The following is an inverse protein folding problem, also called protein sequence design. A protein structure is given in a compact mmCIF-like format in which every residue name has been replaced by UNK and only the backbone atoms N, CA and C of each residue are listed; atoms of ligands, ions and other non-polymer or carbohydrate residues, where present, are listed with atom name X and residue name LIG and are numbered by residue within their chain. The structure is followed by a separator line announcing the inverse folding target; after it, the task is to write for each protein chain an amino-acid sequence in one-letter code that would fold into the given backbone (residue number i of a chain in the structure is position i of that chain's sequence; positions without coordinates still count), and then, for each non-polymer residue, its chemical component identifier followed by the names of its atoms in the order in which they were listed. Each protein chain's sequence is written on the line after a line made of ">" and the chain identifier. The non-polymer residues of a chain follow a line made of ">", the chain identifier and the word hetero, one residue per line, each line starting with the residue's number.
data_IF_435316975621
#
_entry.id   IF_435316975621
#
_cell.length_a   1.000
_cell.length_b   1.000
_cell.length_c   1.000
_cell.angle_alpha   90.00
_cell.angle_beta   90.00
_cell.angle_gamma   90.00
#
_symmetry.space_group_name_H-M   'P 1'
#
loop_
_entity.id
_entity.type
_entity.pdbx_description
1 polymer ?
#
# COMPACT_ATOMS: atom_id res chain seq x y z
N UNK A 1 -4.45 -1.19 27.26
CA UNK A 1 -3.72 0.23 26.66
C UNK A 1 -2.52 -0.94 26.23
N UNK A 2 -2.26 -0.62 24.41
CA UNK A 2 -1.18 -1.31 23.64
C UNK A 2 0.01 -0.49 24.66
N UNK A 3 0.99 -1.64 24.07
CA UNK A 3 2.29 -1.02 25.21
C UNK A 3 3.06 -0.04 23.86
N UNK A 4 3.98 0.99 24.82
CA UNK A 4 4.71 1.80 23.81
C UNK A 4 6.38 1.38 23.90
N UNK A 5 6.67 0.80 22.60
CA UNK A 5 7.53 0.23 22.51
C UNK A 5 9.17 1.44 22.10
N UNK A 6 8.08 2.74 21.96
CA UNK A 6 9.58 3.47 21.53
C UNK A 6 10.82 3.42 22.00
N UNK A 7 10.75 3.25 23.38
CA UNK A 7 12.13 3.41 25.01
C UNK A 7 12.77 1.67 24.18
N UNK A 8 12.47 1.03 23.33
CA UNK A 8 12.89 -0.39 22.26
C UNK A 8 13.96 0.47 21.54
N UNK A 9 13.65 1.12 20.40
CA UNK A 9 14.02 1.88 19.55
C UNK A 9 15.50 2.65 20.01
N UNK A 10 16.79 3.05 19.33
CA UNK A 10 17.12 3.93 19.48
C UNK A 10 16.87 5.51 19.59
N UNK A 11 17.17 6.21 20.46
CA UNK A 11 16.58 7.91 20.66
C UNK A 11 16.68 8.01 19.24
N UNK A 12 15.37 9.48 19.32
CA UNK A 12 15.28 10.44 18.52
C UNK A 12 16.60 11.31 18.40
N UNK A 13 16.58 11.24 16.58
CA UNK A 13 18.05 12.13 16.76
C UNK A 13 17.72 13.76 17.18
N UNK A 14 18.65 14.39 18.19
CA UNK A 14 18.60 15.50 18.48
C UNK A 14 18.03 16.79 17.23
N UNK A 15 18.84 16.81 16.54
CA UNK A 15 18.08 17.78 15.63
C UNK A 15 16.66 18.01 15.00
N UNK A 16 16.05 16.52 15.03
CA UNK A 16 15.00 15.82 15.20
C UNK A 16 14.15 16.49 16.09
N UNK A 17 14.34 16.55 16.85
CA UNK A 17 14.00 16.73 18.68
C UNK A 17 13.55 17.85 18.89
N UNK A 18 14.66 19.05 17.96
CA UNK A 18 14.59 20.76 18.04
C UNK A 18 13.69 21.25 17.50
N UNK A 19 13.72 20.19 16.11
CA UNK A 19 12.14 21.10 15.21
C UNK A 19 11.11 20.83 15.74
N UNK A 20 10.64 19.40 16.52
CA UNK A 20 9.05 19.27 17.35
C UNK A 20 9.45 20.22 18.48
N UNK A 21 10.62 20.28 18.90
CA UNK A 21 10.51 21.85 20.56
C UNK A 21 9.57 22.93 19.62
N UNK A 22 10.92 23.34 18.57
CA UNK A 22 10.39 24.64 17.94
C UNK A 22 8.94 24.42 17.34
N UNK A 23 8.44 23.49 16.04
CA UNK A 23 7.39 23.56 15.90
C UNK A 23 5.68 23.80 17.09
N UNK A 24 6.03 22.88 17.94
CA UNK A 24 5.11 22.80 19.09
C UNK A 24 5.02 24.17 19.90
N UNK A 25 6.27 25.33 19.93
CA UNK A 25 6.05 26.71 20.39
C UNK A 25 5.30 27.80 19.29
N UNK A 26 5.34 27.15 18.15
CA UNK A 26 4.83 28.49 17.27
C UNK A 26 3.25 28.20 17.18
N UNK A 27 2.55 29.34 17.54
CA UNK A 27 0.89 29.69 17.58
C UNK A 27 0.50 29.34 16.31
N UNK A 28 1.01 29.18 15.07
CA UNK A 28 0.33 28.92 14.22
C UNK A 28 0.44 27.12 13.72
N UNK A 29 1.46 26.36 14.23
CA UNK A 29 1.37 25.11 14.34
C UNK A 29 0.39 24.75 15.38
N UNK A 30 0.17 25.06 16.43
CA UNK A 30 -1.08 25.16 16.93
C UNK A 30 -2.51 25.29 16.95
N UNK A 31 -2.39 26.37 16.09
CA UNK A 31 -3.80 26.67 15.27
C UNK A 31 -3.97 25.40 13.94
N UNK A 32 -3.03 25.18 13.60
CA UNK A 32 -3.51 23.79 12.50
C UNK A 32 -4.17 22.99 13.24
N UNK A 33 -2.78 22.34 14.50
CA UNK A 33 -3.15 21.30 15.12
C UNK A 33 -4.89 21.51 15.78
N UNK A 34 -5.50 22.28 16.58
CA UNK A 34 -6.51 22.93 16.32
C UNK A 34 -7.64 22.68 15.23
N UNK A 35 -6.93 23.27 13.83
CA UNK A 35 -7.94 23.18 13.40
C UNK A 35 -8.48 21.54 12.79
N UNK A 36 -7.28 20.62 13.24
CA UNK A 36 -8.00 19.00 12.68
C UNK A 36 -8.97 18.77 13.93
N UNK A 37 -8.68 19.45 15.10
CA UNK A 37 -9.44 18.94 16.53
C UNK A 37 -10.92 19.63 16.01
N UNK A 38 -11.09 20.85 16.00
CA UNK A 38 -12.23 21.78 15.89
C UNK A 38 -13.13 21.01 14.89
N UNK A 39 -12.71 20.47 13.46
CA UNK A 39 -13.29 20.09 12.24
C UNK A 39 -13.22 18.64 12.13
N UNK A 40 -12.77 17.96 13.77
CA UNK A 40 -13.47 16.36 13.44
C UNK A 40 -14.24 16.23 12.93
N UNK A 41 -15.47 16.03 13.68
CA UNK A 41 -16.82 16.00 12.68
C UNK A 41 -17.41 16.18 11.47
N UNK A 42 -16.41 17.28 10.75
CA UNK A 42 -17.12 17.90 9.51
C UNK A 42 -16.01 16.75 8.71
N UNK A 43 -14.68 16.56 9.23
CA UNK A 43 -13.53 15.37 8.49
C UNK A 43 -14.17 14.00 8.26
N UNK A 44 -14.76 13.34 9.76
CA UNK A 44 -16.02 12.33 9.58
C UNK A 44 -17.11 12.26 8.30
N UNK A 45 -17.89 13.69 8.57
CA UNK A 45 -18.97 13.80 7.11
C UNK A 45 -18.25 13.20 6.00
N UNK A 46 -17.25 14.36 5.82
CA UNK A 46 -16.57 13.71 4.44
C UNK A 46 -16.19 12.45 4.15
N UNK A 47 -15.79 11.65 5.18
CA UNK A 47 -15.02 10.14 5.00
C UNK A 47 -16.36 9.55 4.41
N UNK A 48 -17.81 9.46 4.99
CA UNK A 48 -18.66 9.30 4.82
C UNK A 48 -19.38 9.45 3.02
N UNK A 49 -19.46 10.68 2.93
CA UNK A 49 -19.34 11.10 1.43
C UNK A 49 -18.62 10.36 0.71
N UNK A 50 -17.58 10.06 0.94
CA UNK A 50 -16.26 9.51 -0.03
C UNK A 50 -16.75 7.75 0.24
N UNK A 51 -16.59 7.59 1.34
CA UNK A 51 -17.26 6.17 1.02
C UNK A 51 -17.74 5.79 0.40
N UNK A 52 -19.11 6.62 0.31
CA UNK A 52 -20.56 6.09 -0.71
C UNK A 52 -20.11 6.44 -2.39
N UNK A 53 -19.13 6.97 -2.12
CA UNK A 53 -18.55 7.28 -3.76
C UNK A 53 -17.96 5.72 -4.60
N UNK A 54 -18.49 4.70 -5.01
CA UNK A 54 -18.22 3.80 -5.95
C UNK A 54 -16.82 3.76 -6.23
N UNK A 55 -15.77 3.12 -5.73
CA UNK A 55 -14.37 2.81 -5.95
C UNK A 55 -13.86 1.66 -6.49
N UNK A 56 -14.42 0.23 -7.16
CA UNK A 56 -13.73 -0.82 -7.82
C UNK A 56 -12.23 -0.67 -8.14
N UNK A 57 -11.76 -1.74 -8.32
CA UNK A 57 -10.30 -1.54 -8.94
C UNK A 57 -10.79 -1.71 -10.12
N UNK A 58 -9.76 -0.72 -11.11
CA UNK A 58 -9.89 0.16 -12.30
C UNK A 58 -11.00 0.50 -12.82
N UNK A 59 -11.63 0.94 -11.70
CA UNK A 59 -13.58 1.57 -11.55
C UNK A 59 -13.55 3.23 -11.05
N UNK A 60 -11.99 3.17 -10.68
CA UNK A 60 -12.22 4.44 -9.37
C UNK A 60 -12.55 5.98 -10.14
N UNK A 61 -12.62 6.22 -11.47
CA UNK A 61 -12.73 7.02 -11.90
C UNK A 61 -13.87 8.50 -11.19
N UNK A 62 -14.94 7.32 -10.76
CA UNK A 62 -15.86 8.58 -9.83
C UNK A 62 -15.05 9.13 -8.45
N UNK A 63 -14.89 8.12 -8.12
CA UNK A 63 -14.39 9.09 -6.88
C UNK A 63 -12.72 9.97 -7.32
N UNK A 64 -11.85 9.95 -8.11
CA UNK A 64 -10.87 10.42 -8.96
C UNK A 64 -11.59 11.72 -9.33
N UNK A 65 -12.62 11.95 -10.13
CA UNK A 65 -13.53 13.23 -10.37
C UNK A 65 -13.64 13.71 -8.88
N UNK A 66 -14.07 13.38 -8.05
CA UNK A 66 -14.25 13.89 -6.64
C UNK A 66 -13.52 14.39 -6.21
N UNK A 67 -12.22 13.94 -6.08
CA UNK A 67 -10.93 14.36 -5.50
C UNK A 67 -10.70 15.65 -6.39
N UNK A 68 -10.42 15.09 -7.76
CA UNK A 68 -10.00 16.72 -8.28
C UNK A 68 -11.06 18.29 -8.05
N UNK A 69 -11.98 17.92 -7.52
CA UNK A 69 -13.12 18.92 -7.06
C UNK A 69 -12.86 19.46 -6.14
N UNK A 70 -12.25 18.54 -4.95
CA UNK A 70 -11.85 18.82 -3.77
C UNK A 70 -10.57 19.50 -3.59
N UNK A 71 -9.63 18.78 -4.33
CA UNK A 71 -8.02 19.21 -4.40
C UNK A 71 -8.20 20.83 -5.13
N UNK A 72 -9.27 21.05 -5.94
CA UNK A 72 -9.02 22.30 -6.80
C UNK A 72 -9.97 23.32 -5.17
N UNK A 73 -11.14 23.16 -4.72
CA UNK A 73 -11.88 23.58 -3.95
C UNK A 73 -10.69 24.09 -2.32
N UNK A 74 -9.73 23.34 -2.02
CA UNK A 74 -8.60 23.38 -0.85
C UNK A 74 -7.57 24.35 -1.49
N UNK A 75 -7.51 24.67 -2.70
CA UNK A 75 -6.74 25.51 -3.31
C UNK A 75 -5.12 25.26 -4.32
N UNK A 76 -5.01 23.73 -3.85
CA UNK A 76 -3.99 23.21 -4.88
C UNK A 76 -3.56 23.71 -6.10
N UNK A 77 -2.52 23.45 -6.16
CA UNK A 77 -2.14 23.66 -7.76
C UNK A 77 -1.41 22.98 -8.84
N UNK A 78 -1.87 22.65 -9.89
CA UNK A 78 -2.01 21.95 -11.24
C UNK A 78 -2.32 20.25 -10.79
N UNK A 79 -3.88 20.69 -10.16
CA UNK A 79 -4.42 19.53 -10.55
C UNK A 79 -5.23 18.77 -11.50
N UNK A 80 -4.69 17.52 -11.50
CA UNK A 80 -4.87 16.48 -12.50
C UNK A 80 -5.19 15.26 -12.31
N UNK A 81 -6.01 14.58 -13.31
CA UNK A 81 -5.64 13.60 -12.97
C UNK A 81 -4.52 12.52 -14.46
N UNK A 82 -3.95 11.71 -13.87
CA UNK A 82 -2.74 11.31 -15.00
C UNK A 82 -3.19 9.81 -15.54
N UNK A 83 -2.18 9.25 -16.79
CA UNK A 83 -2.84 8.38 -17.54
C UNK A 83 -3.26 6.99 -16.88
N UNK A 84 -2.48 6.97 -15.41
CA UNK A 84 -3.13 5.45 -15.01
C UNK A 84 -4.79 5.83 -13.76
N UNK A 85 -5.00 7.17 -13.70
CA UNK A 85 -6.09 7.35 -12.75
C UNK A 85 -5.71 7.89 -11.68
N UNK A 86 -4.78 8.32 -11.03
CA UNK A 86 -4.19 9.25 -9.78
C UNK A 86 -4.70 10.29 -9.91
N UNK A 87 -5.08 11.16 -8.68
CA UNK A 87 -5.25 12.27 -8.73
C UNK A 87 -4.11 13.13 -7.82
N UNK A 88 -3.80 14.63 -8.63
CA UNK A 88 -2.25 14.84 -7.97
C UNK A 88 -2.60 16.36 -8.32
N UNK A 89 -2.39 17.00 -6.96
CA UNK A 89 -2.08 18.31 -6.37
C UNK A 89 -0.94 18.80 -5.84
N UNK A 90 -0.74 20.03 -6.28
CA UNK A 90 0.39 20.40 -5.68
C UNK A 90 0.59 21.48 -4.96
N UNK A 91 0.90 21.89 -3.38
CA UNK A 91 0.83 22.75 -2.62
C UNK A 91 2.68 23.06 -2.74
N UNK A 92 2.58 24.46 -3.71
CA UNK A 92 4.24 24.72 -3.68
C UNK A 92 4.82 25.28 -2.37
N UNK A 93 5.92 25.18 -2.36
CA UNK A 93 6.86 25.62 -1.37
C UNK A 93 7.05 27.23 -1.81
N UNK A 94 7.83 27.82 -0.78
CA UNK A 94 8.52 29.02 -1.00
C UNK A 94 10.03 29.27 -0.88
N UNK A 95 10.36 28.48 -0.33
CA UNK A 95 11.88 27.88 -0.12
C UNK A 95 12.72 28.31 -1.71
N UNK A 96 13.98 28.17 -1.80
CA UNK A 96 14.79 28.70 -3.06
C UNK A 96 15.13 26.86 -3.64
N UNK A 97 15.06 27.24 -4.92
CA UNK A 97 15.39 25.97 -5.96
C UNK A 97 16.61 25.45 -5.61
N UNK A 98 16.75 24.44 -5.74
CA UNK A 98 15.67 23.39 -5.94
C UNK A 98 15.11 23.06 -4.67
N UNK A 99 14.11 22.75 -4.16
CA UNK A 99 13.36 22.56 -3.61
C UNK A 99 12.95 20.67 -2.81
N UNK A 100 12.97 20.66 -2.31
CA UNK A 100 12.37 19.01 -1.40
C UNK A 100 11.13 18.81 -2.07
N UNK A 101 10.64 17.47 -2.48
CA UNK A 101 9.24 17.55 -2.76
C UNK A 101 9.18 16.31 -1.83
N UNK A 102 7.66 16.38 -0.80
CA UNK A 102 7.39 15.84 -0.20
C UNK A 102 6.14 15.04 -1.00
N UNK A 103 5.67 13.96 -1.29
CA UNK A 103 4.17 13.30 -1.73
C UNK A 103 3.93 12.85 -0.65
N UNK A 104 2.18 13.08 -0.32
CA UNK A 104 1.84 12.50 0.79
C UNK A 104 0.45 11.92 -0.19
N UNK A 105 -0.14 10.59 0.24
CA UNK A 105 -0.89 9.81 -0.83
C UNK A 105 -1.65 9.26 -0.12
N UNK A 106 -2.96 8.80 -0.15
CA UNK A 106 -4.12 8.09 0.12
C UNK A 106 -4.74 7.41 -1.26
N UNK A 107 -4.71 6.03 -0.93
CA UNK A 107 -5.54 5.46 -1.81
C UNK A 107 -7.60 5.36 -2.38
N UNK A 108 -7.51 5.75 -3.81
CA UNK A 108 -8.78 5.70 -3.88
C UNK A 108 -9.37 4.50 -3.71
N UNK A 109 -8.97 3.40 -4.54
CA UNK A 109 -9.81 2.12 -4.90
C UNK A 109 -9.86 1.56 -3.48
N UNK A 110 -11.04 0.29 -3.57
CA UNK A 110 -11.17 -0.62 -2.56
C UNK A 110 -11.26 -2.33 -3.07
N UNK A 111 -11.08 -3.22 -2.40
CA UNK A 111 -11.11 -4.73 -2.80
C UNK A 111 -12.41 -4.99 -3.40
N UNK A 112 -13.52 -4.33 -3.72
CA UNK A 112 -14.76 -4.82 -3.44
C UNK A 112 -15.01 -4.72 -4.98
N UNK A 113 -16.51 -4.35 -5.63
CA UNK A 113 -16.47 -4.83 -7.23
C UNK A 113 -17.55 -4.15 -7.43
N UNK A 114 -18.13 -3.79 -8.22
CA UNK A 114 -19.46 -2.22 -8.86
C UNK A 114 -20.27 -2.48 -8.20
N UNK A 115 -20.93 -3.92 -7.92
CA UNK A 115 -22.18 -3.78 -7.49
C UNK A 115 -22.26 -3.88 -6.19
N UNK A 116 -20.86 -3.82 -5.47
CA UNK A 116 -21.25 -3.56 -4.26
C UNK A 116 -21.87 -1.91 -3.75
N UNK A 117 -22.72 -2.35 -2.23
CA UNK A 117 -23.36 -1.35 -1.63
C UNK A 117 -22.48 -0.65 -0.92
N UNK A 118 -22.07 0.72 -0.97
CA UNK A 118 -21.21 1.46 -0.65
C UNK A 118 -22.28 2.41 0.57
N UNK A 119 -23.21 2.40 0.78
CA UNK A 119 -24.10 3.08 2.17
C UNK A 119 -23.22 2.81 3.09
N UNK A 120 -23.24 3.94 4.19
CA UNK A 120 -23.24 4.07 5.72
C UNK A 120 -23.84 3.79 6.43
N UNK A 121 -23.73 2.98 7.09
CA UNK A 121 -24.94 2.54 8.64
C UNK A 121 -24.51 3.15 9.61
N UNK A 122 -24.95 3.53 10.64
CA UNK A 122 -24.48 3.64 11.57
C UNK A 122 -25.43 3.14 12.87
N UNK A 123 -24.23 2.69 13.83
CA UNK A 123 -24.58 1.75 14.97
C UNK A 123 -23.95 2.05 16.20
N UNK A 124 -24.29 2.78 17.08
CA UNK A 124 -23.85 3.02 18.49
C UNK A 124 -22.80 4.18 17.88
N UNK A 125 -21.74 3.99 17.93
CA UNK A 125 -20.14 4.60 18.26
C UNK A 125 -19.81 4.38 16.17
N UNK A 126 -20.37 3.40 15.87
CA UNK A 126 -19.51 2.74 14.66
C UNK A 126 -20.55 2.78 13.45
N UNK A 127 -19.65 3.28 12.68
CA UNK A 127 -19.60 3.69 11.14
C UNK A 127 -19.46 2.27 10.54
N UNK A 128 -20.47 1.68 9.43
CA UNK A 128 -20.70 -0.12 9.09
C UNK A 128 -20.63 0.73 7.58
N UNK A 129 -19.46 -0.05 6.55
CA UNK A 129 -19.68 0.16 5.11
C UNK A 129 -18.14 -0.09 4.53
N UNK A 130 -18.26 -0.76 3.59
CA UNK A 130 -17.06 -1.32 2.91
C UNK A 130 -16.18 -0.10 2.67
N UNK A 131 -14.91 -0.68 2.64
CA UNK A 131 -14.05 0.72 2.72
C UNK A 131 -14.23 1.74 3.46
N UNK A 132 -14.82 1.89 4.78
CA UNK A 132 -15.02 3.39 5.81
C UNK A 132 -13.54 3.08 6.51
N UNK A 133 -12.92 2.51 6.46
CA UNK A 133 -11.39 2.69 7.19
C UNK A 133 -10.54 2.55 6.16
N UNK A 134 -10.32 1.68 5.04
CA UNK A 134 -9.30 1.17 4.13
C UNK A 134 -9.79 1.42 2.93
N UNK A 135 -9.67 2.92 2.31
CA UNK A 135 -8.82 3.64 2.57
C UNK A 135 -9.52 4.96 2.96
N UNK A 136 -10.87 5.23 3.06
CA UNK A 136 -11.75 6.82 2.96
C UNK A 136 -11.45 7.58 4.07
N UNK A 137 -10.89 6.48 5.61
CA UNK A 137 -10.35 7.51 6.65
C UNK A 137 -8.90 7.86 5.82
N UNK A 138 -8.03 7.51 5.25
CA UNK A 138 -6.51 8.09 5.34
C UNK A 138 -7.26 9.37 4.04
N UNK A 139 -7.78 8.92 2.84
CA UNK A 139 -8.45 10.21 2.05
C UNK A 139 -9.13 11.52 3.06
N UNK A 140 -9.84 11.02 3.48
CA UNK A 140 -10.51 12.31 4.64
C UNK A 140 -9.47 12.97 5.17
N UNK A 141 -8.40 12.03 5.80
CA UNK A 141 -7.27 12.33 6.72
C UNK A 141 -6.43 13.77 5.69
N UNK A 142 -6.33 12.97 4.68
CA UNK A 142 -5.21 13.96 3.78
C UNK A 142 -5.79 15.10 3.47
N UNK A 143 -7.11 15.21 3.04
CA UNK A 143 -8.11 16.48 2.83
C UNK A 143 -7.83 17.18 4.12
N UNK A 144 -8.00 16.79 5.39
CA UNK A 144 -7.86 17.31 6.54
C UNK A 144 -6.74 18.11 6.81
N UNK A 145 -5.58 17.44 6.19
CA UNK A 145 -4.02 18.03 6.30
C UNK A 145 -3.60 19.35 6.05
N UNK A 146 -4.57 18.81 4.56
CA UNK A 146 -4.65 20.59 3.30
C UNK A 146 -5.10 21.43 4.36
N UNK A 147 -6.02 21.23 4.80
CA UNK A 147 -7.36 22.40 5.64
C UNK A 147 -5.95 22.99 6.78
N UNK A 148 -5.18 21.91 7.07
CA UNK A 148 -4.32 22.69 8.66
C UNK A 148 -2.88 23.46 7.85
N UNK A 149 -2.77 23.21 6.91
CA UNK A 149 -1.90 24.21 6.41
C UNK A 149 -2.54 25.31 5.79
N UNK A 150 -3.68 25.45 5.00
CA UNK A 150 -3.99 26.60 3.73
C UNK A 150 -4.83 27.47 5.06
N UNK A 151 -5.64 26.72 5.85
CA UNK A 151 -6.52 27.85 6.87
C UNK A 151 -5.71 28.73 7.95
N UNK A 152 -4.65 28.18 8.16
CA UNK A 152 -3.46 28.58 9.17
C UNK A 152 -2.55 29.32 8.20
N UNK A 153 -2.25 29.73 7.05
CA UNK A 153 -1.12 30.18 6.01
C UNK A 153 -0.14 30.16 6.48
N UNK A 154 0.38 28.49 6.93
CA UNK A 154 1.49 27.68 6.85
C UNK A 154 2.53 27.27 5.78
N UNK A 155 3.37 28.48 5.44
CA UNK A 155 4.36 28.49 4.04
C UNK A 155 5.12 27.22 4.50
N UNK A 156 5.06 26.55 3.52
CA UNK A 156 6.64 25.01 3.50
C UNK A 156 7.71 25.77 2.62
N UNK A 157 9.06 25.40 3.58
CA UNK A 157 9.93 25.66 2.78
C UNK A 157 10.05 25.11 1.76
N UNK A 158 9.96 23.28 1.37
CA UNK A 158 9.78 22.49 0.57
C UNK A 158 8.25 22.34 -0.23
N UNK A 159 8.49 21.38 -1.62
CA UNK A 159 6.71 21.38 -1.92
C UNK A 159 6.19 20.19 -1.09
N UNK A 160 4.83 20.62 -1.07
CA UNK A 160 3.88 18.94 -0.67
C UNK A 160 3.54 18.86 -2.27
N UNK A 161 3.39 17.05 -2.62
CA UNK A 161 2.21 16.90 -3.30
C UNK A 161 1.50 16.21 -2.88
N UNK A 162 0.12 16.20 -2.85
CA UNK A 162 -1.00 15.22 -2.64
C UNK A 162 -1.88 14.78 -3.79
N UNK A 163 -1.90 13.41 -3.02
CA UNK A 163 -2.19 12.43 -4.00
C UNK A 163 -3.74 11.15 -3.79
N UNK A 164 -4.62 11.50 -4.26
CA UNK A 164 -5.25 10.02 -4.24
C UNK A 164 -5.30 9.06 -5.17
N UNK A 165 -4.75 8.01 -5.32
CA UNK A 165 -3.21 7.23 -6.03
C UNK A 165 -4.86 6.45 -6.12
N UNK A 166 -4.11 5.02 -6.89
CA UNK A 166 -5.23 3.93 -7.37
C UNK A 166 -4.49 3.19 -7.69
N UNK A 167 -5.36 1.82 -7.35
CA UNK A 167 -4.56 0.53 -7.65
C UNK A 167 -3.70 0.10 -6.21
N UNK A 168 -3.65 0.52 -5.30
CA UNK A 168 -3.77 -0.09 -4.20
C UNK A 168 -3.73 -1.57 -3.72
N UNK A 169 -5.16 -1.85 -4.26
CA UNK A 169 -5.36 -2.86 -4.09
C UNK A 169 -5.16 -3.77 -4.70
N UNK A 170 -4.98 -5.36 -3.80
CA UNK A 170 -5.34 -6.57 -4.75
C UNK A 170 -5.09 -6.83 -6.31
N UNK A 171 -5.57 -6.67 -7.42
CA UNK A 171 -5.48 -6.65 -9.01
C UNK A 171 -4.79 -5.66 -9.32
N UNK A 172 -4.98 -4.41 -8.31
CA UNK A 172 -4.07 -2.83 -9.07
C UNK A 172 -2.82 -2.90 -8.75
N UNK A 173 -1.91 -4.15 -7.79
CA UNK A 173 -0.98 -4.17 -8.24
C UNK A 173 0.39 -3.10 -7.65
N UNK A 174 -0.14 -2.02 -7.08
CA UNK A 174 0.42 -0.58 -7.01
C UNK A 174 0.51 0.25 -8.33
N UNK A 175 -0.42 0.16 -8.81
CA UNK A 175 -0.32 0.61 -10.25
C UNK A 175 -0.35 2.20 -10.50
N UNK A 176 -0.83 2.52 -9.29
CA UNK A 176 -0.86 4.32 -9.45
C UNK A 176 0.45 4.75 -8.55
N UNK A 177 0.69 4.40 -7.81
CA UNK A 177 2.09 4.58 -7.53
C UNK A 177 3.67 4.21 -7.83
N UNK A 178 3.19 2.83 -8.69
CA UNK A 178 4.43 2.41 -9.73
C UNK A 178 4.56 3.52 -10.92
N UNK A 179 3.49 4.27 -11.35
CA UNK A 179 3.31 4.99 -12.16
C UNK A 179 4.03 6.32 -11.48
N UNK A 180 3.99 7.06 -10.66
CA UNK A 180 4.56 8.01 -9.73
C UNK A 180 6.45 7.78 -10.06
N UNK A 181 5.96 6.70 -9.25
CA UNK A 181 7.75 6.40 -9.08
C UNK A 181 8.42 5.67 -10.13
N UNK A 182 8.12 5.50 -11.59
CA UNK A 182 8.37 4.77 -12.53
C UNK A 182 9.97 5.03 -12.97
N UNK A 183 10.17 5.98 -12.54
CA UNK A 183 11.83 6.71 -13.06
C UNK A 183 12.41 6.34 -10.98
N UNK A 184 13.72 5.70 -11.08
CA UNK A 184 14.43 5.83 -10.30
C UNK A 184 14.90 7.43 -10.00
N UNK A 185 14.87 8.41 -10.76
CA UNK A 185 15.52 10.17 -11.05
C UNK A 185 14.09 10.45 -11.06
N UNK A 186 12.94 10.34 -10.29
CA UNK A 186 11.55 11.13 -10.02
C UNK A 186 12.58 12.00 -9.44
N UNK A 187 11.98 13.41 -8.94
CA UNK A 187 12.43 14.26 -8.15
C UNK A 187 11.13 14.75 -6.48
N UNK A 188 11.35 13.30 -6.12
CA UNK A 188 10.64 13.34 -4.87
C UNK A 188 11.83 12.60 -3.78
N UNK A 189 11.12 13.35 -2.32
CA UNK A 189 12.64 13.33 -1.57
C UNK A 189 11.90 12.46 -0.79
N UNK A 190 10.69 12.31 -0.18
CA UNK A 190 10.23 11.43 0.94
C UNK A 190 8.74 11.10 0.31
N UNK A 191 7.86 10.08 0.92
CA UNK A 191 6.65 9.46 0.77
C UNK A 191 6.04 9.26 1.82
N UNK A 192 4.50 8.99 2.35
CA UNK A 192 4.18 8.97 3.27
C UNK A 192 2.42 8.55 2.59
N UNK A 193 2.09 7.43 3.12
CA UNK A 193 0.92 6.69 2.82
C UNK A 193 -0.04 6.71 3.79
N UNK A 194 -1.24 7.33 3.92
CA UNK A 194 -2.31 7.58 5.05
C UNK A 194 -2.99 6.39 4.19
N UNK A 195 -2.92 5.33 5.56
CA UNK A 195 -3.40 4.05 4.97
C UNK A 195 -4.01 3.13 6.44
N UNK A 196 -5.23 2.62 6.43
CA UNK A 196 -5.96 2.65 7.42
C UNK A 196 -5.90 3.41 8.98
N UNK A 197 -6.29 3.00 10.04
CA UNK A 197 -7.13 3.99 11.23
C UNK A 197 -6.44 4.39 12.26
N UNK A 198 -5.30 3.37 12.99
CA UNK A 198 -4.51 3.49 14.11
C UNK A 198 -3.36 4.60 14.01
N UNK A 199 -3.25 5.37 14.02
CA UNK A 199 -1.90 6.50 14.18
C UNK A 199 -0.80 6.24 14.45
N UNK A 200 -0.85 5.49 15.47
CA UNK A 200 0.27 4.40 16.35
C UNK A 200 0.87 3.86 16.37
N UNK A 201 0.74 3.28 14.75
CA UNK A 201 1.35 2.46 14.00
C UNK A 201 2.52 2.61 13.27
N UNK A 202 3.55 2.36 13.32
CA UNK A 202 4.47 3.10 11.85
C UNK A 202 5.27 1.87 11.08
N UNK A 203 4.58 2.19 9.68
CA UNK A 203 5.18 0.50 8.62
C UNK A 203 6.44 1.86 7.82
N UNK A 204 7.38 0.90 8.40
CA UNK A 204 8.59 2.46 7.87
C UNK A 204 9.07 1.13 7.27
N UNK A 205 8.96 -0.25 6.62
CA UNK A 205 9.40 -1.32 5.81
C UNK A 205 8.42 -1.88 5.02
N UNK A 206 8.91 -1.88 3.49
CA UNK A 206 7.88 -3.16 2.98
C UNK A 206 8.27 -4.47 2.45
N UNK A 207 7.11 -4.88 2.86
CA UNK A 207 7.24 -6.44 2.51
C UNK A 207 6.46 -6.57 1.21
N UNK A 208 7.59 -7.26 0.32
CA UNK A 208 7.56 -7.71 -1.26
C UNK A 208 7.03 -8.46 -1.19
N UNK A 209 6.26 -8.51 -2.63
CA UNK A 209 5.56 -9.67 -2.93
C UNK A 209 5.38 -10.37 -4.81
N UNK A 210 6.04 -11.71 -4.81
CA UNK A 210 5.92 -11.75 -6.44
C UNK A 210 4.69 -13.35 -6.10
N UNK A 211 3.64 -12.63 -7.37
CA UNK A 211 2.77 -13.48 -7.48
C UNK A 211 3.09 -14.58 -9.04
N UNK A 212 1.99 -15.66 -9.12
CA UNK A 212 2.65 -16.06 -10.37
C UNK A 212 1.22 -16.55 -10.79
N UNK A 213 0.87 -17.41 -11.59
CA UNK A 213 -0.17 -18.05 -12.12
C UNK A 213 0.69 -18.76 -13.12
N UNK A 214 0.26 -20.28 -12.57
CA UNK A 214 0.96 -21.27 -13.32
C UNK A 214 0.06 -22.41 -14.16
N UNK A 215 0.07 -22.39 -15.56
CA UNK A 215 -1.19 -22.31 -16.05
C UNK A 215 -0.24 -24.35 -16.89
N UNK A 216 -1.08 -25.29 -16.82
CA UNK A 216 -0.79 -26.61 -17.30
C UNK A 216 -1.90 -26.62 -18.42
N UNK A 217 -1.40 -27.01 -19.61
CA UNK A 217 -2.12 -26.85 -20.84
C UNK A 217 -2.02 -28.11 -21.53
N UNK A 218 -2.97 -28.87 -21.90
CA UNK A 218 -2.09 -30.26 -22.28
C UNK A 218 -3.94 -30.82 -23.55
N UNK A 219 -3.95 -32.05 -24.23
CA UNK A 219 -4.67 -32.25 -25.32
C UNK A 219 -6.16 -32.59 -24.59
N UNK A 220 -6.31 -33.36 -23.26
CA UNK A 220 -7.75 -33.48 -22.57
C UNK A 220 -8.01 -34.68 -23.31
N UNK A 221 -9.41 -35.29 -23.14
CA UNK A 221 -9.99 -36.21 -23.47
C UNK A 221 -10.84 -37.28 -22.34
N UNK A 222 -11.61 -38.41 -23.20
CA UNK A 222 -12.40 -39.16 -22.43
C UNK A 222 -11.95 -40.18 -21.27
N UNK A 223 -12.14 -40.02 -20.05
CA UNK A 223 -11.37 -40.70 -18.79
C UNK A 223 -10.84 -41.95 -19.62
N UNK A 224 -11.29 -43.05 -20.18
CA UNK A 224 -11.34 -44.32 -20.08
C UNK A 224 -11.16 -44.64 -21.80
N UNK A 225 -11.33 -43.92 -22.74
CA UNK A 225 -11.18 -44.08 -24.34
C UNK A 225 -9.81 -43.58 -24.51
N UNK A 226 -9.27 -42.45 -23.89
CA UNK A 226 -8.38 -41.57 -23.99
C UNK A 226 -7.30 -42.16 -22.88
N UNK A 227 -7.47 -43.47 -22.75
CA UNK A 227 -6.31 -43.43 -21.48
C UNK A 227 -4.92 -43.54 -21.62
N UNK A 228 -4.06 -43.19 -21.17
CA UNK A 228 -2.97 -42.95 -21.71
C UNK A 228 -2.18 -41.88 -22.45
N UNK A 229 -3.38 -40.85 -22.06
CA UNK A 229 -2.28 -39.38 -22.21
C UNK A 229 -2.60 -38.67 -21.30
N UNK A 230 -1.34 -37.63 -21.15
CA UNK A 230 -1.31 -36.61 -20.03
C UNK A 230 -1.98 -35.85 -19.61
N UNK A 231 -2.46 -35.68 -18.18
CA UNK A 231 -3.70 -34.81 -17.91
C UNK A 231 -2.90 -33.22 -17.08
N UNK A 232 -3.11 -32.39 -17.32
CA UNK A 232 -3.23 -31.21 -16.73
C UNK A 232 -3.18 -31.35 -15.05
N UNK A 233 -4.08 -32.26 -14.37
CA UNK A 233 -4.16 -31.91 -13.19
C UNK A 233 -3.33 -32.94 -12.62
N UNK A 234 -2.95 -33.61 -13.24
CA UNK A 234 -1.32 -34.29 -12.97
C UNK A 234 -0.17 -34.58 -12.58
N UNK A 235 0.01 -33.28 -13.84
CA UNK A 235 1.00 -32.49 -13.73
C UNK A 235 1.12 -31.55 -12.63
N UNK A 236 0.03 -30.94 -12.52
CA UNK A 236 -0.32 -29.61 -11.05
C UNK A 236 -0.25 -30.64 -10.06
N UNK A 237 -0.17 -31.82 -9.63
CA UNK A 237 -0.18 -32.40 -8.66
C UNK A 237 1.07 -33.19 -8.41
N UNK A 238 2.00 -33.00 -9.47
CA UNK A 238 3.51 -33.21 -9.12
C UNK A 238 4.49 -32.42 -8.82
N UNK A 239 3.87 -31.41 -8.77
CA UNK A 239 4.49 -29.79 -8.26
C UNK A 239 4.54 -29.89 -6.66
N UNK A 240 3.17 -30.67 -5.91
CA UNK A 240 2.67 -30.83 -4.50
C UNK A 240 4.40 -31.08 -4.01
N UNK A 241 4.91 -32.59 -4.42
CA UNK A 241 6.27 -32.73 -3.09
C UNK A 241 6.91 -31.95 -2.91
N UNK A 242 7.53 -30.84 -4.11
CA UNK A 242 8.65 -29.51 -4.15
C UNK A 242 7.69 -28.57 -3.44
N UNK A 243 6.92 -28.33 -3.49
CA UNK A 243 6.01 -26.50 -3.23
C UNK A 243 5.58 -27.68 -1.34
N UNK A 244 5.10 -28.18 -0.84
CA UNK A 244 4.71 -28.61 0.02
C UNK A 244 6.09 -28.63 1.02
N UNK A 245 7.06 -29.34 0.70
CA UNK A 245 8.01 -29.64 1.76
C UNK A 245 9.73 -28.22 1.80
N UNK A 246 8.99 -27.29 0.86
CA UNK A 246 9.98 -26.36 0.44
C UNK A 246 10.29 -25.56 1.73
N UNK A 247 11.57 -25.52 2.31
CA UNK A 247 12.00 -24.60 3.07
C UNK A 247 12.56 -23.20 2.56
N UNK A 248 11.76 -22.32 3.36
CA UNK A 248 12.71 -20.74 3.26
C UNK A 248 13.31 -19.98 4.24
N UNK A 249 14.01 -19.22 4.07
CA UNK A 249 14.56 -18.38 5.35
C UNK A 249 13.70 -18.00 6.78
N UNK A 250 13.76 -18.18 7.63
CA UNK A 250 13.52 -16.90 8.63
C UNK A 250 13.45 -15.89 9.19
N UNK A 251 15.07 -15.03 8.69
CA UNK A 251 15.79 -14.38 8.56
C UNK A 251 16.59 -14.36 7.15
N UNK A 252 16.21 -13.10 6.40
CA UNK A 252 15.13 -12.43 6.14
C UNK A 252 14.01 -13.12 6.04
N UNK A 253 12.45 -12.48 6.63
CA UNK A 253 11.22 -13.37 6.85
C UNK A 253 11.22 -13.52 5.51
N UNK A 254 11.09 -14.76 5.02
CA UNK A 254 10.37 -15.31 3.47
C UNK A 254 8.72 -16.23 3.85
N UNK A 255 8.24 -16.22 3.01
CA UNK A 255 7.18 -16.82 2.64
C UNK A 255 6.61 -17.13 1.33
N UNK A 256 5.76 -18.17 1.19
CA UNK A 256 5.20 -18.55 0.11
C UNK A 256 3.87 -19.30 0.53
N UNK A 257 2.72 -19.45 -0.56
CA UNK A 257 1.05 -19.57 -0.39
C UNK A 257 1.20 -20.20 -1.99
N UNK A 258 0.79 -21.08 -2.17
CA UNK A 258 -0.21 -21.85 -3.22
C UNK A 258 -2.07 -21.47 -2.59
N UNK A 259 -2.38 -20.17 -2.86
CA UNK A 259 -4.16 -19.86 -2.38
C UNK A 259 -4.87 -20.26 -3.49
N UNK A 260 -4.59 -20.66 -4.61
CA UNK A 260 -5.67 -21.34 -5.72
C UNK A 260 -4.75 -22.34 -6.06
N UNK A 261 -5.91 -23.27 -6.80
CA UNK A 261 -5.56 -24.39 -7.11
C UNK A 261 -7.58 -24.83 -8.15
N UNK A 262 -7.35 -24.66 -9.41
CA UNK A 262 -8.54 -24.72 -10.38
C UNK A 262 -7.97 -25.54 -11.44
N UNK A 263 -8.64 -26.66 -11.80
CA UNK A 263 -8.93 -27.27 -12.95
C UNK A 263 -10.05 -28.38 -13.19
N UNK A 264 -9.76 -29.33 -14.42
CA UNK A 264 -10.24 -29.82 -14.81
C UNK A 264 -12.07 -29.75 -15.44
N UNK A 265 -13.00 -30.37 -16.12
CA UNK A 265 -14.25 -29.92 -16.33
C UNK A 265 -15.67 -31.35 -15.39
N UNK A 266 -15.23 -32.25 -15.71
CA UNK A 266 -16.34 -33.41 -15.23
C UNK A 266 -15.34 -34.47 -14.78
N UNK A 267 -15.66 -35.29 -13.76
CA UNK A 267 -15.26 -36.17 -13.14
C UNK A 267 -14.87 -37.40 -14.18
N UNK A 268 -15.40 -37.78 -15.65
CA UNK A 268 -15.01 -38.52 -16.86
C UNK A 268 -14.21 -38.23 -18.04
N UNK A 269 -13.11 -37.05 -17.64
CA UNK A 269 -12.53 -36.29 -18.71
C UNK A 269 -10.92 -36.69 -17.71
N UNK A 270 -9.99 -36.49 -19.06
CA UNK A 270 -8.54 -35.97 -18.99
C UNK A 270 -8.44 -34.42 -19.01
N UNK A 271 -8.14 -34.00 -17.34
CA UNK A 271 -8.07 -32.83 -17.65
C UNK A 271 -6.80 -32.36 -18.63
N UNK A 272 -7.63 -30.91 -19.56
CA UNK A 272 -6.56 -30.54 -20.60
C UNK A 272 -6.16 -29.27 -19.66
N UNK A 273 -7.06 -28.34 -19.10
CA UNK A 273 -6.37 -27.19 -18.01
C UNK A 273 -6.25 -27.86 -16.93
N UNK A 274 -5.45 -26.72 -15.71
CA UNK A 274 -5.15 -26.94 -14.44
C UNK A 274 -4.51 -25.48 -14.29
N UNK A 275 -4.57 -24.81 -13.39
CA UNK A 275 -3.82 -23.46 -12.84
C UNK A 275 -3.14 -23.48 -11.58
N UNK A 276 -2.78 -23.30 -10.75
CA UNK A 276 -1.99 -22.77 -9.36
C UNK A 276 -1.73 -20.99 -9.45
N UNK A 277 -2.07 -20.53 -8.49
CA UNK A 277 -2.44 -19.25 -8.17
C UNK A 277 -0.85 -19.24 -6.84
N UNK A 278 0.40 -18.81 -6.72
CA UNK A 278 1.37 -18.87 -5.60
C UNK A 278 1.54 -17.23 -5.24
N UNK A 279 1.29 -16.93 -3.93
CA UNK A 279 2.02 -15.90 -3.62
C UNK A 279 3.50 -15.68 -3.13
N UNK A 280 4.39 -15.54 -2.86
CA UNK A 280 5.80 -15.61 -2.35
C UNK A 280 6.38 -14.21 -1.77
N UNK A 281 6.46 -14.48 -0.17
CA UNK A 281 6.54 -12.36 0.05
C UNK A 281 7.89 -12.52 1.14
N UNK A 282 8.43 -11.60 1.21
CA UNK A 282 9.80 -11.29 2.16
C UNK A 282 9.97 -9.62 2.19
N UNK A 283 10.91 -9.67 2.86
CA UNK A 283 11.26 -8.64 3.42
C UNK A 283 12.56 -8.00 2.55
N UNK A 284 13.11 -8.81 1.54
CA UNK A 284 14.10 -8.51 1.19
C UNK A 284 14.25 -8.98 -0.90
N UNK A 285 14.01 -8.06 -1.78
CA UNK A 285 13.50 -8.59 -3.07
C UNK A 285 14.63 -10.19 -3.04
N UNK A 286 16.25 -9.73 -2.91
CA UNK A 286 16.92 -10.73 -3.39
C UNK A 286 16.13 -11.94 -2.93
N UNK A 287 15.85 -12.04 -1.22
CA UNK A 287 15.47 -13.81 -1.27
C UNK A 287 14.01 -13.49 -2.01
N UNK A 288 13.32 -13.06 -2.55
CA UNK A 288 12.09 -13.43 -3.51
C UNK A 288 12.39 -13.62 -4.74
N UNK A 289 13.57 -13.39 -5.43
CA UNK A 289 13.82 -13.57 -6.45
C UNK A 289 14.84 -15.21 -6.46
N UNK A 290 15.53 -15.55 -5.60
CA UNK A 290 16.30 -16.55 -5.10
C UNK A 290 14.98 -18.02 -4.24
N UNK A 291 14.17 -17.29 -4.12
CA UNK A 291 12.77 -18.42 -4.21
C UNK A 291 11.80 -18.50 -5.24
N UNK A 292 11.66 -17.74 -6.05
CA UNK A 292 11.34 -17.69 -7.58
C UNK A 292 11.99 -18.73 -8.44
N UNK A 293 13.03 -18.57 -8.24
CA UNK A 293 14.62 -19.05 -8.90
C UNK A 293 14.32 -20.85 -8.78
N UNK A 294 14.40 -21.33 -7.06
CA UNK A 294 14.09 -22.50 -6.53
C UNK A 294 13.08 -23.06 -7.23
N UNK A 295 11.79 -22.49 -7.40
CA UNK A 295 10.34 -22.71 -7.80
C UNK A 295 10.05 -23.07 -9.18
N UNK A 296 10.31 -22.07 -9.43
CA UNK A 296 10.26 -22.59 -11.06
C UNK A 296 10.37 -23.79 -11.85
N UNK A 297 11.81 -24.44 -11.86
CA UNK A 297 12.37 -25.24 -12.24
C UNK A 297 11.72 -26.53 -12.14
N UNK A 298 10.57 -26.37 -10.73
CA UNK A 298 9.63 -27.52 -10.56
C UNK A 298 8.32 -27.92 -11.55
N UNK A 299 8.02 -26.67 -12.38
CA UNK A 299 6.82 -26.78 -12.90
C UNK A 299 7.11 -27.69 -14.41
N UNK A 300 8.13 -27.26 -14.92
CA UNK A 300 8.41 -27.36 -15.87
C UNK A 300 9.10 -29.19 -16.29
N UNK A 301 9.95 -29.45 -14.77
CA UNK A 301 10.02 -30.94 -14.65
C UNK A 301 8.57 -32.09 -14.18
N UNK A 302 7.54 -31.15 -13.53
CA UNK A 302 6.42 -31.36 -13.41
C UNK A 302 5.41 -32.14 -14.76
N UNK A 303 5.78 -31.15 -15.82
CA UNK A 303 5.00 -31.65 -17.03
C UNK A 303 6.17 -32.14 -17.69
N UNK A 304 7.58 -32.28 -17.70
CA UNK A 304 7.94 -33.35 -18.64
C UNK A 304 8.14 -34.53 -17.78
N UNK A 305 8.18 -34.81 -16.42
CA UNK A 305 7.69 -36.26 -15.84
C UNK A 305 5.95 -36.66 -16.45
N UNK A 306 5.33 -35.67 -16.37
CA UNK A 306 3.98 -36.46 -17.06
C UNK A 306 3.86 -36.64 -18.34
N UNK A 307 4.55 -35.98 -19.43
CA UNK A 307 4.92 -36.20 -20.86
C UNK A 307 5.74 -37.86 -20.19
N UNK A 308 6.99 -37.72 -19.73
CA UNK A 308 7.22 -39.03 -19.77
C UNK A 308 7.36 -40.21 -19.18
N UNK A 309 6.02 -40.47 -18.42
CA UNK A 309 4.98 -40.77 -17.79
C UNK A 309 4.02 -41.76 -18.79
N UNK A 310 3.83 -41.20 -19.34
CA UNK A 310 2.78 -41.79 -21.09
C UNK A 310 3.35 -41.68 -22.16
N UNK A 311 5.05 -42.08 -22.39
CA UNK A 311 5.71 -41.78 -23.28
C UNK A 311 5.60 -40.98 -24.36
N UNK A 312 5.02 -39.90 -24.26
CA UNK A 312 4.51 -38.57 -25.28
C UNK A 312 5.63 -37.94 -25.82
N UNK A 313 5.58 -38.48 -27.39
CA UNK A 313 7.29 -38.00 -28.02
C UNK A 313 6.24 -36.47 -28.75
N UNK A 314 5.07 -36.63 -29.21
CA UNK A 314 4.48 -35.76 -29.83
C UNK A 314 3.84 -34.42 -29.36
N UNK A 315 4.88 -33.23 -29.51
CA UNK A 315 4.45 -31.56 -29.16
C UNK A 315 3.06 -31.30 -29.37
N UNK A 316 2.42 -31.69 -29.75
CA UNK A 316 0.52 -31.60 -29.91
C UNK A 316 -0.05 -32.09 -28.90
N UNK A 317 0.80 -33.78 -28.36
CA UNK A 317 0.26 -34.33 -27.04
C UNK A 317 0.71 -34.46 -25.77
N UNK A 318 1.88 -33.43 -25.68
CA UNK A 318 2.54 -32.88 -24.51
C UNK A 318 1.82 -32.01 -23.44
N UNK A 319 2.11 -32.20 -22.25
CA UNK A 319 1.30 -30.82 -21.45
C UNK A 319 2.47 -29.96 -21.65
N UNK A 320 2.16 -28.87 -21.21
CA UNK A 320 2.78 -27.37 -21.45
C UNK A 320 2.37 -26.68 -19.79
N UNK A 321 3.44 -25.98 -19.26
CA UNK A 321 3.15 -25.26 -18.48
C UNK A 321 3.56 -23.77 -19.32
N UNK A 322 2.66 -22.55 -18.82
CA UNK A 322 3.05 -21.03 -18.54
C UNK A 322 3.06 -20.51 -17.57
N UNK A 323 4.25 -19.74 -17.03
CA UNK A 323 3.89 -19.11 -15.82
C UNK A 323 3.68 -17.36 -16.49
N UNK A 324 2.48 -16.87 -15.58
CA UNK A 324 2.53 -15.64 -15.79
C UNK A 324 2.49 -15.05 -14.46
N UNK A 325 3.27 -14.15 -14.68
CA UNK A 325 3.26 -12.86 -13.51
C UNK A 325 1.95 -12.02 -13.22
N UNK A 326 1.13 -12.43 -11.72
CA UNK A 326 -0.34 -11.30 -11.44
C UNK A 326 -0.18 -10.34 -10.82
N UNK A 327 1.28 -10.19 -10.14
CA UNK A 327 1.47 -8.79 -9.14
C UNK A 327 2.99 -9.27 -9.13
N UNK A 328 3.73 -8.50 -8.69
CA UNK A 328 5.01 -7.69 -8.52
C UNK A 328 5.06 -6.30 -7.36
N UNK A 329 4.74 -6.44 -6.26
CA UNK A 329 5.50 -5.42 -5.11
C UNK A 329 6.54 -5.51 -5.00
N UNK A 330 7.31 -4.48 -4.78
CA UNK A 330 9.12 -4.56 -4.80
C UNK A 330 9.55 -4.66 -2.83
N UNK A 331 10.55 -5.28 -2.02
CA UNK A 331 10.35 -5.12 -0.85
C UNK A 331 11.36 -3.84 -1.05
N UNK A 332 11.47 -3.38 0.53
CA UNK A 332 12.61 -1.68 0.82
C UNK A 332 12.34 -1.91 2.33
N UNK A 333 13.62 -1.36 2.37
CA UNK A 333 14.09 -1.25 3.71
C UNK A 333 14.53 -0.33 3.96
N UNK A 334 14.30 0.84 5.04
CA UNK A 334 15.19 1.86 5.52
C UNK A 334 15.57 1.79 7.18
N UNK A 335 17.28 2.89 7.26
CA UNK A 335 17.31 2.90 8.53
C UNK A 335 16.76 3.71 9.72
N UNK A 336 16.54 3.55 11.03
CA UNK A 336 15.83 3.97 11.98
C UNK A 336 16.06 5.65 11.77
N UNK A 337 17.29 6.23 11.05
CA UNK A 337 17.47 7.87 11.11
C UNK A 337 17.08 8.30 9.92
N UNK A 338 16.35 7.81 9.27
CA UNK A 338 15.42 7.81 7.84
C UNK A 338 14.60 9.01 8.60
N UNK A 339 15.04 10.36 7.43
CA UNK A 339 13.77 11.42 8.10
C UNK A 339 12.14 11.25 8.52
N UNK A 340 11.38 10.38 7.66
CA UNK A 340 10.38 9.97 7.48
C UNK A 340 9.76 9.14 9.36
N UNK A 341 11.07 7.90 9.21
CA UNK A 341 10.95 7.22 10.36
C UNK A 341 11.34 7.81 11.95
N UNK A 342 12.17 9.11 11.94
CA UNK A 342 12.00 10.59 12.48
C UNK A 342 10.97 11.24 12.37
N UNK A 343 10.57 11.18 11.73
CA UNK A 343 9.20 12.59 11.92
C UNK A 343 8.11 11.70 12.48
N UNK A 344 7.41 10.32 12.15
CA UNK A 344 6.64 9.95 12.92
C UNK A 344 7.13 9.64 14.20
N UNK A 345 7.84 9.30 14.73
CA UNK A 345 8.50 9.42 16.05
C UNK A 345 8.28 10.73 16.74
N UNK A 346 8.98 11.88 16.35
CA UNK A 346 8.73 12.61 16.98
C UNK A 346 7.42 13.51 16.64
N UNK A 347 6.68 13.20 15.78
CA UNK A 347 5.07 13.62 15.90
C UNK A 347 4.25 12.53 17.08
N UNK A 348 4.35 11.70 16.91
CA UNK A 348 3.63 10.83 18.10
C UNK A 348 4.43 11.22 19.29
N UNK A 349 5.20 11.56 19.78
CA UNK A 349 5.84 11.89 20.96
C UNK A 349 5.06 13.38 21.32
N UNK A 350 5.49 14.05 20.53
CA UNK A 350 4.91 16.21 20.48
C UNK A 350 3.62 15.51 20.77
N UNK A 351 2.82 14.46 20.08
CA UNK A 351 1.09 14.69 20.39
C UNK A 351 0.86 13.44 21.81
N UNK A 352 1.53 13.18 22.50
CA UNK A 352 1.82 12.37 24.05
C UNK A 352 1.25 11.17 23.50
N UNK A 353 1.29 10.74 22.01
CA UNK A 353 0.60 8.80 21.37
C UNK A 353 1.71 8.69 21.60
N UNK A 354 1.59 7.10 22.16
CA UNK A 354 2.61 5.99 21.77
C UNK A 354 2.91 5.44 20.92
N UNK A 355 4.13 5.09 20.90
CA UNK A 355 4.63 4.24 19.11
C UNK A 355 4.06 2.95 19.42
N UNK A 356 3.29 1.80 19.35
CA UNK A 356 2.77 0.85 19.35
C UNK A 356 3.02 -0.42 18.46
N UNK A 357 3.18 0.14 17.36
CA UNK A 357 4.28 -0.49 16.45
C UNK A 357 4.93 -0.35 15.66
N UNK A 358 6.27 -1.20 14.99
CA UNK A 358 7.17 -0.36 14.06
C UNK A 358 7.73 -1.38 13.31
N UNK A 359 6.91 -2.09 12.14
CA UNK A 359 6.80 -2.91 11.74
C UNK A 359 7.15 -2.72 9.74
N UNK A 360 7.13 -3.72 9.30
CA UNK A 360 7.10 -3.65 7.54
C UNK A 360 5.54 -4.36 6.59
N UNK A 361 5.01 -4.05 6.25
CA UNK A 361 3.76 -4.87 5.58
C UNK A 361 4.23 -4.71 3.85
N UNK A 362 2.77 -4.68 3.58
CA UNK A 362 3.08 -4.47 2.27
C UNK A 362 1.68 -2.80 1.61
N UNK A 363 2.09 -2.46 0.74
CA UNK A 363 1.44 -0.94 0.53
C UNK A 363 2.09 -0.30 -0.27
N UNK A 364 1.25 1.02 -0.61
CA UNK A 364 2.09 2.16 -1.44
C UNK A 364 3.39 2.51 -0.93
N UNK A 365 3.86 2.84 0.41
CA UNK A 365 5.23 2.83 0.73
C UNK A 365 6.45 1.94 -0.15
N UNK A 366 6.36 0.83 -0.27
CA UNK A 366 7.12 -0.33 -1.45
C UNK A 366 7.70 0.43 -2.24
N UNK A 367 6.86 0.76 -3.42
CA UNK A 367 7.43 1.56 -4.38
C UNK A 367 8.83 2.11 -4.12
N UNK A 368 8.75 3.43 -3.04
CA UNK A 368 9.45 4.58 -3.03
C UNK A 368 10.61 3.86 -1.73
N UNK A 369 10.48 3.05 -1.15
CA UNK A 369 11.51 2.28 -0.36
C UNK A 369 12.18 1.19 -1.05
N UNK A 370 11.94 0.74 -2.08
CA UNK A 370 12.55 0.06 -3.01
C UNK A 370 13.72 0.65 -3.94
N UNK A 371 13.21 2.40 -4.53
CA UNK A 371 14.01 2.86 -5.07
C UNK A 371 14.71 3.83 -4.20
N UNK A 372 14.87 3.20 -2.57
CA UNK A 372 16.00 4.48 -1.54
C UNK A 372 15.21 5.82 -1.39
N UNK A 373 13.99 6.12 -1.76
CA UNK A 373 13.52 6.90 -1.61
C UNK A 373 13.06 6.83 0.22
N UNK A 374 12.99 8.03 1.13
CA UNK A 374 12.28 7.74 1.97
C UNK A 374 10.76 7.91 2.13
N UNK A 375 10.17 6.69 2.86
CA UNK A 375 8.75 6.48 3.00
C UNK A 375 8.12 5.44 4.13
N UNK A 376 7.00 5.65 4.14
CA UNK A 376 5.96 5.08 5.28
C UNK A 376 4.95 5.03 4.91
N UNK A 377 3.79 4.08 5.73
CA UNK A 377 2.47 4.08 5.62
C UNK A 377 2.27 4.38 7.61
N UNK A 378 1.07 5.03 7.49
CA UNK A 378 0.43 5.16 8.79
C UNK A 378 -1.14 5.45 8.74
N UNK A 379 -1.46 5.56 9.75
CA UNK A 379 -3.40 5.32 9.75
C UNK A 379 -3.22 6.91 9.88
N UNK A 380 -5.07 7.02 9.45
CA UNK A 380 -5.44 8.43 9.12
C UNK A 380 -6.51 8.74 10.77
N UNK A 381 -6.06 8.34 11.98
CA UNK A 381 -6.78 8.61 13.02
C UNK A 381 -8.19 7.44 13.26
N UNK A 382 -8.78 7.29 14.26
CA UNK A 382 -9.30 6.18 14.63
C UNK A 382 -9.67 4.71 14.63
N UNK A 383 -10.47 4.09 14.89
CA UNK A 383 -10.42 2.76 14.97
C UNK A 383 -10.95 2.30 13.80
N UNK A 384 -10.63 0.76 13.56
CA UNK A 384 -11.95 -0.05 12.63
C UNK A 384 -11.42 -1.37 12.72
N UNK A 385 -12.16 -2.01 11.69
CA UNK A 385 -11.98 -3.33 11.61
C UNK A 385 -12.68 -4.20 10.52
N UNK A 386 -12.57 -5.69 10.71
CA UNK A 386 -12.86 -6.33 9.49
C UNK A 386 -13.12 -5.83 7.86
N UNK A 387 -11.46 -4.81 8.21
CA UNK A 387 -11.35 -4.41 6.59
C UNK A 387 -11.07 -5.76 5.74
N UNK A 388 -11.86 -5.28 3.93
CA UNK A 388 -11.56 -6.13 3.29
C UNK A 388 -12.86 -7.13 3.40
N UNK A 389 -13.97 -6.72 4.23
CA UNK A 389 -15.20 -7.18 3.86
C UNK A 389 -16.34 -6.50 4.23
N UNK A 390 -17.43 -6.47 3.78
CA UNK A 390 -18.53 -6.17 3.34
C UNK A 390 -19.19 -5.60 4.69
N UNK A 391 -18.98 -6.41 6.33
CA UNK A 391 -18.93 -5.73 7.44
C UNK A 391 -18.26 -4.92 7.70
N UNK A 392 -17.01 -3.92 7.30
CA UNK A 392 -16.17 -3.19 7.67
C UNK A 392 -16.86 -2.32 8.63
N UNK A 393 -16.23 -1.62 9.87
CA UNK A 393 -16.53 -0.59 10.25
C UNK A 393 -15.06 0.42 10.59
N UNK A 394 -15.70 1.35 10.94
CA UNK A 394 -14.92 2.64 11.42
C UNK A 394 -15.26 3.15 13.00
N UNK A 395 -14.93 3.44 14.00
CA UNK A 395 -15.03 4.01 15.05
C UNK A 395 -14.44 5.40 15.29
N UNK A 396 -15.28 5.80 15.73
CA UNK A 396 -14.52 7.45 15.85
C UNK A 396 -14.47 8.05 16.86
N UNK A 397 -12.85 7.24 17.39
CA UNK A 397 -12.27 7.63 18.37
C UNK A 397 -11.04 8.12 18.22
N UNK A 398 -11.06 9.76 18.34
CA UNK A 398 -9.85 10.50 18.52
C UNK A 398 -9.43 10.75 17.53
N UNK A 399 -10.18 10.80 16.28
CA UNK A 399 -10.18 10.48 14.45
C UNK A 399 -9.10 11.78 13.98
N UNK A 400 -8.99 12.72 14.83
CA UNK A 400 -8.22 14.14 14.53
C UNK A 400 -6.99 13.96 14.68
N UNK A 401 -6.48 12.66 15.54
CA UNK A 401 -5.21 12.49 15.53
C UNK A 401 -4.44 12.12 14.54
N UNK A 402 -4.52 11.29 13.59
CA UNK A 402 -4.29 11.16 12.10
C UNK A 402 -3.64 12.18 11.34
N UNK A 403 -4.64 13.22 11.12
CA UNK A 403 -4.32 14.37 10.63
C UNK A 403 -3.27 15.26 11.43
N UNK A 404 -3.69 15.11 12.54
CA UNK A 404 -2.29 15.84 13.84
C UNK A 404 -1.44 15.80 13.30
N UNK A 405 -1.05 14.37 13.54
CA UNK A 405 -0.09 13.53 13.24
C UNK A 405 1.23 13.85 12.04
N UNK A 406 -0.06 13.89 10.57
CA UNK A 406 0.30 13.90 9.32
C UNK A 406 0.58 15.06 9.12
N UNK A 407 -0.09 16.09 9.29
CA UNK A 407 0.54 17.67 10.00
C UNK A 407 1.52 17.87 10.28
N UNK A 408 2.10 17.49 11.10
CA UNK A 408 3.42 17.64 12.42
C UNK A 408 3.98 16.51 11.19
N UNK A 409 4.08 16.23 10.87
CA UNK A 409 5.25 15.04 10.08
C UNK A 409 5.78 16.00 8.36
N UNK A 410 4.73 16.57 7.82
CA UNK A 410 4.44 17.39 6.70
C UNK A 410 5.19 18.50 7.16
N UNK A 411 5.21 19.21 8.20
CA UNK A 411 5.94 20.16 8.67
C UNK A 411 7.44 19.97 9.21
N UNK A 412 7.78 19.24 9.83
CA UNK A 412 8.96 18.81 10.13
C UNK A 412 9.75 18.58 9.01
N UNK A 413 9.21 17.88 7.98
CA UNK A 413 10.00 17.13 6.74
C UNK A 413 10.42 18.47 5.95
N UNK A 414 9.20 19.13 5.44
CA UNK A 414 9.49 20.19 3.99
C UNK A 414 9.89 21.12 4.90
N UNK A 415 9.53 21.59 6.30
CA UNK A 415 10.22 22.83 6.63
C UNK A 415 9.34 23.61 6.80
N UNK A 416 9.38 25.07 7.70
CA UNK A 416 8.31 25.92 7.58
C UNK A 416 8.86 27.26 8.04
N UNK A 417 8.52 28.01 6.86
CA UNK A 417 8.93 29.46 5.72
C UNK A 417 9.44 30.44 7.65
N UNK A 418 10.90 31.03 7.73
CA UNK A 418 11.01 31.52 8.57
C UNK A 418 10.79 30.75 10.20
N UNK A 419 10.51 29.16 10.06
CA UNK A 419 10.70 28.93 11.07
C UNK A 419 11.92 27.84 11.61
N UNK A 420 11.18 27.14 10.71
CA UNK A 420 12.34 25.85 10.79
C UNK A 420 13.02 25.57 9.23
N UNK A 421 14.15 24.44 9.23
CA UNK A 421 14.39 24.13 7.67
C UNK A 421 14.07 22.40 8.09
N UNK A 422 13.80 22.24 6.35
CA UNK A 422 12.85 20.50 6.92
C UNK A 422 14.20 19.57 7.44
N UNK A 423 13.91 18.65 8.01
CA UNK A 423 14.61 17.51 8.13
C UNK A 423 14.66 16.50 7.10
N UNK A 424 13.64 16.70 5.79
CA UNK A 424 13.82 16.16 4.73
C UNK A 424 15.32 16.63 4.03
N UNK A 425 16.33 15.60 3.67
CA UNK A 425 17.59 16.79 2.53
C UNK A 425 16.48 16.68 1.21
N UNK A 426 17.25 17.09 0.05
CA UNK A 426 16.88 17.05 -0.83
C UNK A 426 18.12 15.98 -1.54
N UNK A 427 16.90 14.88 -2.21
CA UNK A 427 18.23 14.06 -2.78
C UNK A 427 18.97 14.48 -3.92
N UNK A 428 20.00 13.68 -4.13
CA UNK A 428 21.07 13.85 -5.44
C UNK A 428 19.94 12.82 -6.49
N UNK A 429 19.95 13.45 -7.77
CA UNK A 429 19.79 12.15 -8.30
C UNK A 429 20.79 11.75 -9.48
#
# INVERSE_FOLDING_TARGET
>A
MAQNIESTLPELLPETQAVFDILSADAKIQAGLKTAFDQDDACLQEQITITEIPSWPFGEHLRAADFVERFNALGLKDVHIDEVGNVIGTRPGVGPEPRTKLVIAAHLDTVFTETTDYKVKKEGNRYLAPSIGDDTRGLASLLQVIRCLQENNIETVGDIVFVGDVGEEGVGDLRGVKHIFKNADVDIDGFISIDWCDPTVAIVGATGSLRYRVNFDGPGGHSYLGFGIPSAIHALMRTSETLADLEVPADPKTTYTVGVITGGSTVNSIAAHAHMDIDMRSTENTSLLALRDKIFPAFQKACDDENAHWGVTDPAMQIKCTIEQIGDRPAGQQPYESPVCQAIRGGLKQLGLPLTKYISTSGDHNVALSLGIPALAMGGGGDNGKMHTVDEWYEHNDGYKGPQLTFLMACALSGVNGLTKGIMPKRQH
#
